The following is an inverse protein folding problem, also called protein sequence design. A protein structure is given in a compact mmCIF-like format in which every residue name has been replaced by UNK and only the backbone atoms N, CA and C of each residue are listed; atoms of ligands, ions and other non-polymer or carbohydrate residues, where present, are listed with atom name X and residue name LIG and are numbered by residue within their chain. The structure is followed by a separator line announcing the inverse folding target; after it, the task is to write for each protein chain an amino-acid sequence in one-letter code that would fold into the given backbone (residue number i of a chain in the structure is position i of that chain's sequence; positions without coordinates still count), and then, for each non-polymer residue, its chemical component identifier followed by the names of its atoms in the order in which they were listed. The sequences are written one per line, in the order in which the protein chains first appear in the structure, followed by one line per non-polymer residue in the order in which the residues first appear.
data_IF_478156056887
#
_entry.id   IF_478156056887
#
_cell.length_a   1.000
_cell.length_b   1.000
_cell.length_c   1.000
_cell.angle_alpha   90.00
_cell.angle_beta   90.00
_cell.angle_gamma   90.00
#
_symmetry.space_group_name_H-M   'P 1'
#
loop_
_entity.id
_entity.type
_entity.pdbx_description
1 polymer ?
#
# COMPACT_ATOMS: atom_id res chain seq x y z
N UNK A 1 1.10 17.82 -19.74
CA UNK A 1 1.05 17.48 -18.29
C UNK A 1 0.64 16.56 -18.09
N UNK A 2 -0.18 15.81 -18.24
CA UNK A 2 -1.13 14.57 -18.09
C UNK A 2 -0.46 13.07 -17.86
N UNK A 3 0.94 12.89 -17.84
CA UNK A 3 1.66 11.69 -17.72
C UNK A 3 2.57 12.00 -17.03
N UNK A 4 3.11 12.32 -15.61
CA UNK A 4 3.80 12.98 -14.98
C UNK A 4 3.70 11.69 -14.11
N UNK A 5 3.10 11.28 -13.50
CA UNK A 5 2.73 9.93 -12.40
C UNK A 5 2.67 8.82 -13.07
N UNK A 6 2.38 8.65 -14.05
CA UNK A 6 2.76 7.35 -14.71
C UNK A 6 3.94 6.99 -15.84
N UNK A 7 4.95 8.63 -15.99
CA UNK A 7 5.96 8.28 -16.06
C UNK A 7 7.05 7.82 -14.81
N UNK A 8 6.68 8.30 -13.04
CA UNK A 8 6.90 8.20 -11.92
C UNK A 8 6.74 6.38 -12.13
N UNK A 9 6.07 6.21 -11.91
CA UNK A 9 5.42 4.66 -12.08
C UNK A 9 6.25 3.66 -12.98
N UNK A 10 6.02 4.13 -14.09
CA UNK A 10 6.69 3.20 -14.92
C UNK A 10 8.06 2.86 -14.79
N UNK A 11 8.87 4.23 -14.51
CA UNK A 11 10.23 4.15 -13.72
C UNK A 11 10.53 3.46 -12.39
N UNK A 12 9.26 3.78 -11.21
CA UNK A 12 9.67 2.38 -10.26
C UNK A 12 9.68 1.23 -10.32
N UNK A 13 8.34 0.90 -11.82
CA UNK A 13 8.25 -0.80 -11.83
C UNK A 13 9.42 -1.61 -12.08
N UNK A 14 10.11 -0.61 -13.44
CA UNK A 14 11.40 -0.98 -13.74
C UNK A 14 12.60 -1.22 -12.61
N UNK A 15 12.76 -0.43 -12.27
CA UNK A 15 13.82 -0.06 -10.87
C UNK A 15 13.69 -1.23 -10.11
N UNK A 16 12.28 -2.04 -9.66
CA UNK A 16 11.48 -2.79 -8.80
C UNK A 16 12.00 -4.79 -9.48
N UNK A 17 11.68 -3.99 -10.43
CA UNK A 17 12.02 -5.33 -11.31
C UNK A 17 13.24 -5.84 -11.82
N UNK A 18 14.41 -4.98 -11.95
CA UNK A 18 15.59 -5.00 -12.16
C UNK A 18 16.08 -5.52 -10.66
N UNK A 19 16.07 -4.81 -9.45
CA UNK A 19 16.43 -5.17 -7.99
C UNK A 19 15.78 -6.64 -7.56
N UNK A 20 14.88 -6.91 -7.99
CA UNK A 20 14.21 -8.33 -7.87
C UNK A 20 14.94 -9.30 -8.58
N UNK A 21 15.53 -9.48 -9.89
CA UNK A 21 16.26 -9.68 -10.74
C UNK A 21 18.06 -9.96 -10.23
N UNK A 22 18.42 -8.92 -9.72
CA UNK A 22 19.53 -8.81 -9.29
C UNK A 22 19.69 -9.65 -8.02
N UNK A 23 18.71 -9.85 -7.20
CA UNK A 23 18.64 -9.98 -6.06
C UNK A 23 18.35 -12.54 -6.33
N UNK A 24 17.04 -12.21 -6.79
CA UNK A 24 17.25 -13.83 -6.64
C UNK A 24 17.45 -14.88 -7.89
N UNK A 25 18.77 -13.66 -8.33
CA UNK A 25 19.84 -14.78 -9.45
C UNK A 25 20.81 -15.50 -8.56
N UNK A 26 20.66 -16.03 -7.15
CA UNK A 26 21.42 -16.73 -6.18
C UNK A 26 20.33 -17.75 -6.07
N UNK A 27 20.55 -19.01 -6.08
CA UNK A 27 19.65 -20.18 -5.54
C UNK A 27 19.38 -19.87 -4.22
N UNK A 28 19.08 -18.76 -3.51
CA UNK A 28 18.71 -18.67 -2.09
C UNK A 28 17.04 -18.92 -2.12
N UNK A 29 16.10 -19.17 -3.43
CA UNK A 29 14.67 -19.05 -2.73
C UNK A 29 14.28 -20.59 -2.79
N UNK A 30 15.41 -21.61 -2.60
CA UNK A 30 15.09 -22.73 -2.69
C UNK A 30 14.14 -23.16 -1.42
N UNK A 31 13.12 -23.60 -1.26
CA UNK A 31 12.15 -24.36 -0.62
C UNK A 31 12.02 -22.97 0.78
N UNK A 32 12.25 -21.45 0.21
CA UNK A 32 11.68 -20.46 1.22
C UNK A 32 10.16 -19.92 0.74
N UNK A 33 9.51 -19.89 1.99
CA UNK A 33 8.34 -19.72 1.92
C UNK A 33 7.29 -18.50 2.13
N UNK A 34 6.56 -17.82 1.44
CA UNK A 34 5.65 -16.85 1.70
C UNK A 34 4.39 -17.11 2.53
N UNK A 35 3.94 -16.93 3.61
CA UNK A 35 2.54 -17.41 4.09
C UNK A 35 1.76 -16.32 3.95
N UNK A 36 0.72 -17.04 3.47
CA UNK A 36 -0.20 -15.54 3.06
C UNK A 36 -1.53 -15.96 4.29
N UNK A 37 -1.76 -14.92 5.77
CA UNK A 37 -2.83 -15.25 6.41
C UNK A 37 -3.90 -14.75 5.64
N UNK A 38 -4.98 -15.24 5.82
CA UNK A 38 -6.71 -15.36 4.71
C UNK A 38 -7.80 -15.45 5.65
N UNK A 39 -8.81 -15.30 4.97
CA UNK A 39 -9.99 -16.17 6.05
C UNK A 39 -10.63 -16.35 4.77
N UNK A 40 -11.33 -17.37 4.85
CA UNK A 40 -12.39 -17.73 3.86
C UNK A 40 -12.89 -17.25 2.52
N UNK A 41 -13.20 -15.92 2.95
CA UNK A 41 -14.10 -14.98 1.78
C UNK A 41 -12.51 -14.19 0.66
N UNK A 42 -11.11 -14.15 1.37
CA UNK A 42 -10.29 -13.67 1.00
C UNK A 42 -9.09 -14.26 0.00
N UNK A 43 -9.06 -16.17 0.56
CA UNK A 43 -8.41 -16.76 -0.34
C UNK A 43 -8.47 -16.81 -1.49
N UNK A 44 -9.28 -16.64 -2.39
CA UNK A 44 -9.74 -16.41 -4.37
C UNK A 44 -10.30 -14.82 -4.30
N UNK A 45 -9.33 -14.26 -3.76
CA UNK A 45 -10.00 -12.81 -3.91
C UNK A 45 -9.06 -12.54 -4.88
N UNK A 46 -9.31 -11.10 -5.87
CA UNK A 46 -8.55 -10.63 -6.56
C UNK A 46 -6.77 -10.20 -6.41
N UNK A 47 -7.04 -9.53 -5.03
CA UNK A 47 -5.60 -9.54 -4.78
C UNK A 47 -4.90 -10.55 -4.34
N UNK A 48 -5.30 -11.35 -3.60
CA UNK A 48 -4.46 -12.77 -3.61
C UNK A 48 -4.25 -13.37 -5.02
N UNK A 49 -4.73 -13.31 -5.80
CA UNK A 49 -4.63 -13.79 -7.59
C UNK A 49 -3.27 -13.02 -7.90
N UNK A 50 -3.06 -12.27 -7.99
CA UNK A 50 -2.26 -10.53 -7.98
C UNK A 50 -1.04 -11.07 -7.45
N UNK A 51 -1.00 -11.36 -6.49
CA UNK A 51 -0.06 -12.00 -5.46
C UNK A 51 0.53 -13.03 -6.03
N UNK A 52 -0.12 -13.86 -5.81
CA UNK A 52 0.31 -15.61 -6.66
C UNK A 52 0.98 -15.52 -7.80
N UNK A 53 0.42 -14.61 -8.78
CA UNK A 53 0.79 -14.26 -10.17
C UNK A 53 2.03 -13.45 -10.06
N UNK A 54 2.41 -12.56 -9.49
CA UNK A 54 3.38 -11.54 -9.43
C UNK A 54 4.74 -12.55 -8.75
N UNK A 55 4.52 -13.23 -7.85
CA UNK A 55 5.85 -14.47 -7.54
C UNK A 55 5.73 -15.77 -8.25
N UNK A 56 4.84 -16.01 -9.32
CA UNK A 56 5.02 -17.28 -9.85
C UNK A 56 6.17 -16.07 -10.95
N UNK A 57 5.94 -15.51 -11.66
CA UNK A 57 6.56 -14.75 -12.70
C UNK A 57 7.98 -13.79 -12.40
N UNK A 58 8.27 -13.39 -10.94
CA UNK A 58 9.52 -12.74 -10.85
C UNK A 58 10.20 -13.58 -9.92
N UNK A 59 9.86 -14.69 -9.05
CA UNK A 59 10.27 -15.65 -7.76
C UNK A 59 9.60 -16.82 -8.10
N UNK A 60 10.18 -17.45 -9.62
CA UNK A 60 8.96 -19.00 -9.71
C UNK A 60 9.29 -19.81 -8.19
N UNK A 61 10.89 -19.98 -7.89
CA UNK A 61 11.40 -21.12 -7.08
C UNK A 61 10.79 -21.17 -5.19
N UNK A 62 10.16 -19.52 -5.09
CA UNK A 62 8.76 -19.82 -4.02
C UNK A 62 7.89 -20.15 -3.83
N UNK A 63 7.88 -20.81 -2.51
CA UNK A 63 6.27 -21.44 -2.51
C UNK A 63 5.72 -20.64 -1.29
N UNK A 64 3.89 -20.15 -1.95
CA UNK A 64 2.95 -19.33 -1.27
C UNK A 64 2.33 -20.65 -0.69
N UNK A 65 2.59 -20.31 0.96
CA UNK A 65 1.53 -21.48 1.24
C UNK A 65 0.70 -20.35 2.25
N UNK A 66 -1.16 -21.07 2.59
CA UNK A 66 -1.67 -19.87 2.37
C UNK A 66 -2.16 -20.73 4.10
N UNK A 67 -2.28 -19.79 5.30
CA UNK A 67 -2.93 -19.93 6.28
C UNK A 67 -4.26 -19.38 6.75
N UNK A 68 -5.27 -20.19 6.81
CA UNK A 68 -6.79 -19.62 6.95
C UNK A 68 -7.32 -19.64 8.31
N UNK A 69 -7.67 -18.21 8.37
CA UNK A 69 -8.13 -17.50 9.43
C UNK A 69 -9.45 -17.00 9.73
N UNK A 70 -10.26 -17.71 11.04
CA UNK A 70 -11.59 -17.16 10.88
C UNK A 70 -11.90 -15.89 11.78
N UNK A 71 -12.61 -14.81 10.77
CA UNK A 71 -12.75 -13.53 11.49
C UNK A 71 -13.22 -13.52 13.01
N UNK A 72 -13.88 -14.41 13.05
CA UNK A 72 -14.00 -15.02 14.55
C UNK A 72 -12.90 -14.90 15.31
N UNK A 73 -12.25 -15.66 15.19
CA UNK A 73 -11.02 -16.16 16.64
C UNK A 73 -10.74 -15.23 17.37
N UNK A 74 -10.20 -15.41 18.57
CA UNK A 74 -9.78 -14.37 19.56
C UNK A 74 -8.26 -14.57 18.98
N UNK A 75 -7.84 -13.75 19.85
CA UNK A 75 -6.48 -13.22 19.16
C UNK A 75 -5.52 -14.44 19.53
N UNK A 76 -5.90 -14.88 20.77
CA UNK A 76 -4.96 -16.12 21.45
C UNK A 76 -5.27 -17.45 20.72
N UNK A 77 -6.58 -17.34 20.06
CA UNK A 77 -6.64 -18.66 19.32
C UNK A 77 -6.07 -18.54 17.58
N UNK A 78 -6.03 -17.45 17.04
CA UNK A 78 -5.03 -17.18 15.90
C UNK A 78 -3.78 -17.69 16.05
N UNK A 79 -3.05 -16.82 17.04
CA UNK A 79 -1.68 -17.00 17.49
C UNK A 79 -1.28 -18.63 17.77
N UNK A 80 -1.93 -19.74 18.14
CA UNK A 80 -2.23 -20.90 18.68
C UNK A 80 -1.86 -21.33 17.07
N UNK A 81 -3.17 -21.35 16.57
CA UNK A 81 -3.29 -21.61 15.17
C UNK A 81 -1.62 -21.48 14.16
N UNK A 82 -1.34 -20.33 13.89
CA UNK A 82 -0.61 -19.77 13.27
C UNK A 82 1.04 -19.98 13.94
N UNK A 83 1.03 -20.55 15.06
CA UNK A 83 2.09 -21.12 15.81
C UNK A 83 2.24 -23.14 15.46
N UNK A 84 0.85 -23.15 15.13
CA UNK A 84 0.93 -24.48 14.74
C UNK A 84 1.00 -25.06 13.59
N UNK A 85 0.75 -24.15 12.41
CA UNK A 85 0.61 -24.54 11.16
C UNK A 85 1.84 -23.98 10.36
N UNK A 86 2.87 -23.21 11.20
CA UNK A 86 3.89 -22.57 10.51
C UNK A 86 4.89 -22.74 11.91
N UNK A 87 6.17 -23.40 11.30
CA UNK A 87 7.06 -23.59 12.12
C UNK A 87 7.94 -22.17 11.88
N UNK A 88 8.13 -21.44 13.23
CA UNK A 88 8.70 -20.22 13.44
C UNK A 88 10.07 -20.55 13.66
N UNK A 89 10.83 -21.24 13.83
CA UNK A 89 12.26 -21.34 13.83
C UNK A 89 12.71 -21.87 12.39
N UNK A 90 12.07 -22.42 11.56
CA UNK A 90 12.70 -23.04 10.39
C UNK A 90 12.04 -22.21 8.91
N UNK A 91 10.88 -22.52 8.73
CA UNK A 91 10.17 -22.21 7.97
C UNK A 91 9.29 -20.63 7.78
N UNK A 92 9.68 -19.84 8.76
CA UNK A 92 8.59 -18.30 8.62
C UNK A 92 9.68 -17.45 7.79
N UNK A 93 9.81 -17.18 6.66
CA UNK A 93 10.67 -16.46 5.57
C UNK A 93 9.99 -14.98 5.59
N UNK A 94 8.49 -14.67 5.73
CA UNK A 94 7.72 -13.86 5.68
C UNK A 94 6.48 -14.41 5.87
N UNK A 95 5.59 -13.12 6.04
CA UNK A 95 4.25 -13.72 6.18
C UNK A 95 3.57 -12.06 5.80
N UNK A 96 2.34 -12.41 5.35
CA UNK A 96 1.71 -11.35 5.09
C UNK A 96 0.01 -11.03 5.39
N UNK A 97 -0.86 -10.70 6.25
CA UNK A 97 -2.07 -10.55 6.20
C UNK A 97 -2.74 -9.79 5.52
N UNK A 98 -3.51 -10.86 4.82
CA UNK A 98 -4.73 -10.50 3.65
C UNK A 98 -6.01 -9.68 4.08
N UNK A 99 -5.50 -8.55 4.05
CA UNK A 99 -6.70 -7.25 4.15
C UNK A 99 -8.00 -7.42 3.77
N UNK A 100 -9.07 -6.60 3.78
CA UNK A 100 -9.79 -6.48 5.27
C UNK A 100 -10.48 -7.07 6.25
N UNK A 101 -10.47 -8.34 6.33
CA UNK A 101 -12.00 -8.96 7.45
C UNK A 101 -10.53 -8.91 8.88
N UNK A 102 -9.40 -9.08 8.39
CA UNK A 102 -8.44 -9.15 10.39
C UNK A 102 -8.35 -8.16 10.36
N UNK A 103 -8.77 -6.74 10.23
CA UNK A 103 -8.47 -5.35 10.24
C UNK A 103 -9.69 -5.13 11.25
N UNK A 104 -8.52 -4.37 12.45
CA UNK A 104 -9.64 -4.11 13.95
C UNK A 104 -9.42 -5.29 14.80
N UNK A 105 -8.52 -6.31 14.49
CA UNK A 105 -8.30 -7.97 15.30
C UNK A 105 -7.39 -7.82 15.72
N UNK A 106 -6.43 -6.54 15.68
CA UNK A 106 -5.38 -7.19 16.66
C UNK A 106 -4.24 -7.79 15.42
N UNK A 107 -3.18 -6.84 15.75
CA UNK A 107 -1.70 -6.99 15.94
C UNK A 107 -1.40 -8.35 15.99
N UNK A 108 -1.06 -9.53 15.53
CA UNK A 108 -0.22 -10.43 16.15
C UNK A 108 1.05 -10.43 15.63
N UNK A 109 2.04 -10.16 16.81
CA UNK A 109 3.66 -9.54 16.55
C UNK A 109 3.84 -11.19 16.02
N UNK A 110 4.82 -11.41 15.26
CA UNK A 110 5.40 -12.53 14.65
C UNK A 110 6.69 -11.64 13.81
N UNK A 111 7.72 -12.38 14.51
CA UNK A 111 8.96 -11.99 13.17
C UNK A 111 8.65 -12.23 12.15
N UNK A 112 8.97 -11.36 11.37
CA UNK A 112 8.65 -11.89 9.67
C UNK A 112 7.71 -11.22 8.91
N UNK A 113 6.80 -10.02 9.69
CA UNK A 113 5.84 -9.40 9.00
C UNK A 113 6.21 -8.51 8.03
N UNK A 114 5.66 -8.68 6.48
CA UNK A 114 5.95 -8.02 5.75
C UNK A 114 5.38 -6.67 5.66
N UNK A 115 4.82 -6.79 6.22
CA UNK A 115 3.48 -5.00 6.13
C UNK A 115 4.02 -4.21 7.22
N UNK A 116 4.51 -4.51 8.18
CA UNK A 116 4.72 -4.09 9.76
C UNK A 116 3.80 -3.41 10.30
N UNK A 117 2.40 -3.88 9.38
CA UNK A 117 1.44 -3.09 10.60
C UNK A 117 1.04 -2.98 11.79
N UNK A 118 1.84 -3.49 12.98
CA UNK A 118 2.01 -3.64 14.47
C UNK A 118 3.18 -2.69 14.92
N UNK A 119 4.06 -2.01 14.30
CA UNK A 119 5.15 -1.05 14.54
C UNK A 119 4.60 0.36 14.65
N UNK A 120 3.09 0.17 13.85
CA UNK A 120 2.12 1.34 14.66
C UNK A 120 2.15 2.11 15.50
N UNK A 121 2.40 1.00 16.71
CA UNK A 121 2.37 1.59 18.36
C UNK A 121 3.25 1.75 18.60
N UNK A 122 4.29 1.63 17.86
CA UNK A 122 5.60 1.93 18.72
C UNK A 122 6.53 3.05 17.79
N UNK A 123 5.75 4.37 17.60
CA UNK A 123 5.56 5.20 16.49
C UNK A 123 7.30 5.79 16.98
N UNK A 124 7.81 6.04 18.04
CA UNK A 124 9.19 6.86 18.34
C UNK A 124 10.36 6.46 17.60
N UNK A 125 10.57 5.14 17.27
CA UNK A 125 11.69 4.71 16.75
C UNK A 125 12.62 4.08 15.21
N UNK A 126 11.13 4.08 14.27
CA UNK A 126 11.61 4.07 13.04
C UNK A 126 10.40 3.89 12.30
N UNK A 127 10.23 4.82 11.61
CA UNK A 127 8.87 4.79 10.15
C UNK A 127 9.01 3.41 9.03
N UNK A 128 8.04 2.38 9.95
CA UNK A 128 7.69 1.17 8.85
C UNK A 128 6.67 1.92 8.30
N UNK A 129 6.56 1.75 6.92
CA UNK A 129 5.73 2.13 6.17
C UNK A 129 4.95 0.90 5.74
N UNK A 130 3.76 0.82 5.53
CA UNK A 130 2.87 0.00 5.06
C UNK A 130 3.36 -0.40 3.70
N UNK A 131 3.52 -1.48 3.15
CA UNK A 131 4.36 -1.81 1.46
C UNK A 131 3.26 -0.53 0.25
N UNK A 132 1.36 -0.47 0.73
CA UNK A 132 1.14 0.29 -0.40
C UNK A 132 1.29 1.99 0.01
N UNK A 133 1.82 2.22 1.71
CA UNK A 133 2.05 3.41 1.64
C UNK A 133 3.40 3.87 1.44
N UNK A 134 4.28 2.97 1.14
CA UNK A 134 6.21 2.90 1.01
C UNK A 134 5.66 3.38 -0.73
N UNK A 135 5.31 2.73 -1.47
CA UNK A 135 5.06 3.09 -2.80
C UNK A 135 4.26 4.49 -2.97
N UNK A 136 3.37 4.37 -2.44
CA UNK A 136 2.28 5.78 -2.58
C UNK A 136 3.88 6.65 -1.89
N UNK A 137 4.65 6.49 -0.92
CA UNK A 137 5.92 7.92 -0.62
C UNK A 137 6.37 7.85 -1.87
N UNK A 138 6.98 6.64 -2.04
CA UNK A 138 8.18 6.86 -3.31
C UNK A 138 7.54 7.82 -4.70
N UNK A 139 6.34 7.50 -5.12
CA UNK A 139 5.59 8.90 -5.89
C UNK A 139 5.28 10.17 -5.46
N UNK A 140 5.42 10.23 -4.25
CA UNK A 140 5.31 11.58 -3.69
C UNK A 140 6.23 12.10 -4.16
N UNK A 141 7.48 11.45 -3.20
CA UNK A 141 8.59 12.25 -3.12
C UNK A 141 9.25 12.42 -4.51
N UNK A 142 9.41 11.67 -5.54
CA UNK A 142 9.62 12.16 -7.13
C UNK A 142 8.72 13.10 -7.63
N UNK A 143 7.32 12.90 -7.02
CA UNK A 143 6.45 14.10 -8.04
C UNK A 143 6.53 15.42 -6.86
N UNK A 144 6.69 15.48 -5.96
CA UNK A 144 6.83 16.75 -5.45
C UNK A 144 8.36 17.92 -5.17
N UNK A 145 9.61 16.96 -5.64
CA UNK A 145 10.98 17.20 -5.19
C UNK A 145 11.57 18.48 -6.08
N UNK A 146 10.62 18.70 -7.40
CA UNK A 146 11.08 20.50 -7.51
C UNK A 146 9.93 21.39 -7.39
N UNK A 147 8.95 20.97 -6.38
CA UNK A 147 8.21 21.87 -5.53
C UNK A 147 7.99 22.50 -4.14
N UNK A 148 8.55 23.75 -4.12
CA UNK A 148 8.77 24.46 -2.77
C UNK A 148 7.65 24.46 -1.79
N UNK A 149 7.05 24.10 -0.56
CA UNK A 149 6.64 23.71 0.24
C UNK A 149 5.31 23.06 -0.34
N UNK A 150 5.14 21.91 -0.67
CA UNK A 150 4.21 21.53 -1.34
C UNK A 150 3.28 21.18 -0.24
N UNK A 151 2.07 21.13 -1.09
CA UNK A 151 0.80 20.90 -0.69
C UNK A 151 0.31 19.56 -0.73
N UNK A 152 0.54 19.07 0.33
CA UNK A 152 -0.28 17.04 0.33
C UNK A 152 -1.71 17.09 1.18
N UNK A 153 -2.31 16.51 -0.05
CA UNK A 153 -3.41 16.33 0.80
C UNK A 153 -3.58 14.68 0.76
N UNK A 154 -3.78 14.02 2.15
CA UNK A 154 -4.75 12.72 2.33
C UNK A 154 -5.82 13.04 2.23
N UNK A 155 -6.84 11.87 1.94
CA UNK A 155 -7.76 11.51 2.94
C UNK A 155 -8.49 10.47 2.53
N UNK A 156 -9.36 10.15 3.96
CA UNK A 156 -8.95 8.86 4.78
C UNK A 156 -7.66 8.73 5.92
N UNK A 157 -8.22 7.76 7.14
CA UNK A 157 -7.39 7.38 7.98
C UNK A 157 -6.97 5.95 8.54
N UNK A 158 -7.29 5.13 7.45
CA UNK A 158 -6.91 4.06 7.09
C UNK A 158 -5.62 3.56 7.77
N UNK A 159 -5.49 2.00 8.15
CA UNK A 159 -4.30 1.69 8.75
C UNK A 159 -3.37 1.37 8.34
N UNK A 160 -4.05 0.97 6.61
CA UNK A 160 -2.76 0.59 5.27
C UNK A 160 -2.29 1.79 4.58
N UNK A 161 -3.04 2.87 4.68
CA UNK A 161 -2.61 3.90 3.54
C UNK A 161 -2.55 5.10 4.35
N UNK A 162 -3.93 5.33 4.84
CA UNK A 162 -4.05 7.20 5.02
C UNK A 162 -3.36 7.52 6.38
N UNK A 163 -3.87 7.22 7.62
CA UNK A 163 -2.40 7.11 8.66
C UNK A 163 -1.05 6.97 8.32
N UNK A 164 -0.54 5.61 7.64
CA UNK A 164 0.66 5.58 7.39
C UNK A 164 1.31 6.67 6.97
N UNK A 165 0.96 7.09 5.92
CA UNK A 165 1.39 7.77 4.98
C UNK A 165 1.34 9.26 5.28
N UNK A 166 0.49 9.71 6.39
CA UNK A 166 -0.03 11.29 7.12
C UNK A 166 1.37 11.19 7.94
N UNK A 167 1.76 10.02 9.10
CA UNK A 167 2.47 10.35 9.79
C UNK A 167 4.03 10.49 9.15
N UNK A 168 4.46 9.86 7.81
CA UNK A 168 5.69 9.97 7.12
C UNK A 168 5.91 11.17 6.37
N UNK A 169 4.50 11.42 5.77
CA UNK A 169 4.88 13.22 5.25
C UNK A 169 4.88 14.45 6.39
N UNK A 170 4.15 13.76 7.44
CA UNK A 170 4.54 15.07 8.67
C UNK A 170 6.04 15.32 9.34
N UNK A 171 7.07 14.53 8.80
CA UNK A 171 8.29 14.51 9.04
C UNK A 171 9.23 15.10 8.28
N UNK A 172 8.92 15.60 6.92
CA UNK A 172 9.30 16.38 5.55
C UNK A 172 8.99 17.78 6.51
N UNK A 173 9.47 18.53 6.91
CA UNK A 173 9.49 20.24 7.80
C UNK A 173 9.19 20.96 6.37
N UNK A 174 9.39 20.87 5.32
CA UNK A 174 9.25 21.35 4.18
C UNK A 174 7.86 21.42 3.29
N UNK A 175 7.24 20.19 3.80
CA UNK A 175 5.56 19.24 3.42
C UNK A 175 4.85 19.91 3.97
N UNK A 176 3.64 21.27 3.22
CA UNK A 176 2.25 21.15 3.90
C UNK A 176 1.52 20.19 4.15
N UNK A 177 1.14 19.30 5.12
CA UNK A 177 0.47 17.84 5.02
C UNK A 177 -1.11 18.33 6.02
N UNK A 178 -2.20 17.88 5.00
CA UNK A 178 -3.04 17.91 5.30
C UNK A 178 -3.94 16.26 5.63
N UNK A 179 -4.68 16.08 6.52
CA UNK A 179 -5.44 14.93 6.45
C UNK A 179 -6.76 14.54 6.84
N UNK A 180 -7.55 14.40 6.02
CA UNK A 180 -9.41 14.60 5.86
C UNK A 180 -9.10 12.72 6.60
N UNK A 181 -9.69 12.75 7.90
CA UNK A 181 -9.38 11.78 8.44
C UNK A 181 -11.13 11.38 8.58
N UNK A 182 -12.30 11.65 8.22
CA UNK A 182 -13.34 11.35 8.13
C UNK A 182 -13.47 9.94 6.41
N UNK A 183 -13.93 9.16 6.34
CA UNK A 183 -14.38 8.65 5.12
C UNK A 183 -15.81 9.14 4.96
N UNK A 184 -15.75 10.20 3.66
CA UNK A 184 -16.89 10.53 3.45
C UNK A 184 -17.83 9.30 2.92
N UNK A 185 -18.79 8.93 3.94
CA UNK A 185 -19.62 8.26 3.13
C UNK A 185 -20.69 8.51 2.29
N UNK A 186 -20.70 9.97 1.79
CA UNK A 186 -21.11 11.02 1.26
C UNK A 186 -20.35 11.61 0.32
N UNK A 187 -21.33 11.67 -1.07
CA UNK A 187 -20.75 12.15 -2.31
C UNK A 187 -19.46 13.92 -1.84
N UNK A 188 -18.90 13.75 -2.55
CA UNK A 188 -18.12 14.97 -2.74
C UNK A 188 -19.02 16.25 -2.33
N UNK A 189 -20.50 16.51 -2.75
CA UNK A 189 -20.90 17.34 -2.38
C UNK A 189 -21.25 18.08 -0.87
N UNK A 190 -20.81 17.22 -0.23
CA UNK A 190 -21.03 17.29 1.23
C UNK A 190 -19.74 18.17 2.11
N UNK A 191 -18.97 18.28 1.42
CA UNK A 191 -17.40 18.98 1.80
C UNK A 191 -18.14 19.97 2.31
N UNK A 192 -17.54 20.84 3.30
CA UNK A 192 -17.96 22.31 3.37
C UNK A 192 -17.08 23.52 2.42
N UNK A 193 -17.97 24.01 1.64
CA UNK A 193 -16.95 25.11 0.76
C UNK A 193 -15.35 25.80 1.37
N UNK A 194 -15.69 25.72 2.28
CA UNK A 194 -14.49 26.52 2.44
C UNK A 194 -13.38 25.34 2.87
N UNK A 195 -13.73 24.28 2.60
CA UNK A 195 -12.63 23.08 2.81
C UNK A 195 -12.38 22.86 1.25
N UNK A 196 -13.59 22.86 0.14
CA UNK A 196 -13.00 22.75 -0.83
C UNK A 196 -12.12 23.87 -2.03
N UNK A 197 -12.42 24.75 -1.39
CA UNK A 197 -11.82 26.52 -2.08
C UNK A 197 -10.68 26.88 -1.43
N UNK A 198 -10.30 26.47 -0.08
CA UNK A 198 -9.14 26.54 0.40
C UNK A 198 -7.82 25.02 0.46
N UNK A 199 -8.36 24.11 0.71
CA UNK A 199 -7.57 22.92 0.90
C UNK A 199 -7.35 22.55 -0.64
N UNK A 200 -7.97 21.87 -1.15
CA UNK A 200 -8.12 21.09 -2.44
C UNK A 200 -7.28 21.85 -3.94
N UNK A 201 -8.41 22.90 -3.92
CA UNK A 201 -7.61 23.76 -5.07
C UNK A 201 -6.53 24.35 -4.68
N UNK A 202 -5.47 24.16 -3.69
CA UNK A 202 -4.30 24.70 -3.11
C UNK A 202 -3.19 23.25 -3.10
N UNK A 203 -4.00 22.31 -3.53
CA UNK A 203 -3.26 20.77 -3.28
C UNK A 203 -2.18 21.09 -4.59
N UNK A 204 -0.90 20.41 -3.99
CA UNK A 204 -0.01 19.77 -5.33
C UNK A 204 -0.29 18.73 -5.56
N UNK A 205 -0.93 17.96 -4.45
CA UNK A 205 -1.05 16.36 -4.94
C UNK A 205 -2.35 15.72 -3.92
N UNK A 206 -3.30 15.33 -4.21
CA UNK A 206 -4.15 14.55 -3.61
C UNK A 206 -3.96 12.71 -3.16
N UNK A 207 -4.25 12.61 -2.30
CA UNK A 207 -3.83 10.96 -2.08
C UNK A 207 -5.13 10.81 -1.78
N UNK A 208 -6.53 9.70 -2.42
CA UNK A 208 -7.45 9.26 -2.05
C UNK A 208 -7.13 7.92 -1.36
N UNK A 209 -6.98 7.97 0.08
CA UNK A 209 -7.64 6.60 0.50
C UNK A 209 -8.57 6.23 1.11
N UNK A 210 -9.87 6.54 0.52
CA UNK A 210 -10.99 6.40 1.25
C UNK A 210 -11.88 5.25 1.26
N UNK A 211 -11.38 4.25 0.67
CA UNK A 211 -11.80 3.19 0.07
C UNK A 211 -13.50 2.99 -0.66
N UNK A 212 -13.78 3.94 -1.39
CA UNK A 212 -14.78 4.25 -2.09
C UNK A 212 -15.19 4.72 -3.60
N UNK A 213 -15.69 3.53 -3.80
CA UNK A 213 -15.24 3.99 -5.33
C UNK A 213 -16.72 5.15 -6.10
N UNK A 214 -15.28 6.24 -6.91
CA UNK A 214 -15.75 7.02 -7.83
C UNK A 214 -16.57 8.83 -6.64
N UNK A 215 -16.06 8.46 -5.13
CA UNK A 215 -15.81 9.19 -4.21
C UNK A 215 -15.44 10.41 -4.41
N UNK A 216 -14.52 10.66 -5.18
CA UNK A 216 -14.08 12.15 -5.03
C UNK A 216 -13.63 12.70 -6.31
N UNK A 217 -14.14 14.00 -6.49
CA UNK A 217 -14.18 15.06 -7.80
C UNK A 217 -13.39 16.27 -7.20
N UNK A 218 -12.69 15.95 -8.33
CA UNK A 218 -10.92 16.88 -8.61
C UNK A 218 -11.28 17.33 -9.77
N UNK A 219 -10.61 18.97 -9.78
CA UNK A 219 -10.21 19.21 -11.01
C UNK A 219 -8.69 19.63 -10.81
N UNK A 220 -8.23 19.94 -11.92
CA UNK A 220 -6.71 20.93 -12.19
C UNK A 220 -5.17 20.38 -10.95
N UNK A 221 -5.38 19.31 -10.64
CA UNK A 221 -4.65 18.35 -9.68
C UNK A 221 -3.85 16.83 -9.86
N UNK A 222 -3.04 16.98 -9.25
CA UNK A 222 -2.44 15.40 -9.02
C UNK A 222 -2.99 14.39 -8.35
N UNK A 223 -3.43 13.59 -8.76
CA UNK A 223 -4.34 12.63 -7.63
C UNK A 223 -3.26 10.33 -7.73
N UNK A 224 -3.52 9.99 -6.67
CA UNK A 224 -2.86 8.91 -6.15
C UNK A 224 -4.13 8.62 -5.74
N UNK A 225 -4.49 6.76 -6.10
CA UNK A 225 -5.79 6.34 -5.86
C UNK A 225 -5.55 5.02 -6.08
N UNK A 226 -5.05 4.75 -4.84
CA UNK A 226 -4.36 3.31 -4.62
C UNK A 226 -5.31 2.04 -4.76
N UNK A 227 -6.81 2.33 -4.24
CA UNK A 227 -7.81 1.20 -4.69
C UNK A 227 -8.38 1.01 -5.90
N UNK A 228 -8.39 0.04 -5.61
CA UNK A 228 -9.81 -0.03 -7.29
C UNK A 228 -10.80 -0.94 -6.97
N UNK A 229 -11.71 -0.92 -7.53
CA UNK A 229 -13.05 -1.04 -7.08
C UNK A 229 -13.60 -2.16 -8.34
N UNK A 230 -13.83 -3.58 -8.13
CA UNK A 230 -15.12 -4.22 -9.64
C UNK A 230 -16.44 -3.80 -9.51
N UNK A 231 -16.68 -2.72 -10.48
CA UNK A 231 -18.34 -2.48 -10.08
C UNK A 231 -19.04 -3.50 -11.07
N UNK A 232 -20.11 -4.33 -10.54
CA UNK A 232 -20.11 -5.25 -10.98
C UNK A 232 -21.72 -4.67 -11.79
N UNK A 233 -22.20 -3.63 -11.98
CA UNK A 233 -23.49 -3.06 -13.12
C UNK A 233 -22.64 -2.86 -14.49
N UNK A 234 -21.14 -2.33 -14.35
CA UNK A 234 -20.65 -1.46 -15.78
C UNK A 234 -19.54 -2.82 -15.83
N UNK A 235 -19.68 -3.74 -15.07
CA UNK A 235 -18.59 -4.85 -15.37
C UNK A 235 -17.07 -4.57 -15.59
N UNK A 236 -16.44 -3.39 -15.20
CA UNK A 236 -15.30 -2.84 -15.28
C UNK A 236 -15.07 -2.37 -13.70
N UNK A 237 -13.25 -2.02 -13.87
CA UNK A 237 -13.17 -1.61 -12.66
C UNK A 237 -12.48 -0.18 -12.89
N UNK A 238 -12.88 0.29 -12.10
CA UNK A 238 -12.65 1.82 -11.10
C UNK A 238 -12.35 2.27 -9.94
N UNK A 239 -11.54 3.28 -9.89
CA UNK A 239 -10.71 3.88 -8.73
C UNK A 239 -11.77 4.85 -8.12
N UNK A 240 -10.92 5.77 -6.76
CA UNK A 240 -11.82 6.49 -6.18
C UNK A 240 -12.12 8.07 -6.35
N UNK A 241 -11.30 8.32 -7.76
CA UNK A 241 -11.74 9.30 -8.58
C UNK A 241 -12.61 9.15 -9.39
N UNK A 242 -14.19 10.06 -9.24
CA UNK A 242 -15.14 9.67 -10.42
C UNK A 242 -14.77 9.88 -11.66
N UNK A 243 -15.68 9.59 -12.64
CA UNK A 243 -15.07 9.71 -14.14
C UNK A 243 -15.17 11.20 -14.79
N UNK A 244 -15.78 12.05 -14.60
CA UNK A 244 -15.61 13.62 -15.01
C UNK A 244 -13.77 13.95 -14.25
N UNK A 245 -13.70 13.60 -12.79
CA UNK A 245 -12.32 14.16 -12.75
C UNK A 245 -11.12 13.12 -13.10
N UNK A 246 -11.46 11.78 -13.66
CA UNK A 246 -10.56 11.62 -14.89
C UNK A 246 -9.66 12.27 -15.95
N UNK A 247 -10.82 12.83 -16.01
CA UNK A 247 -10.64 13.79 -17.64
C UNK A 247 -9.77 14.87 -17.24
N UNK A 248 -10.57 15.83 -15.94
CA UNK A 248 -10.24 17.41 -15.75
C UNK A 248 -8.61 16.73 -14.66
N UNK A 249 -8.31 16.16 -14.22
CA UNK A 249 -7.06 15.88 -13.50
C UNK A 249 -5.72 16.40 -14.02
N UNK A 250 -4.84 17.02 -14.22
CA UNK A 250 -3.61 17.54 -14.43
C UNK A 250 -2.77 15.57 -14.70
N UNK A 251 -2.94 15.06 -13.55
CA UNK A 251 -2.64 13.61 -14.24
C UNK A 251 -3.00 12.96 -12.76
N UNK A 252 -3.00 11.36 -12.98
CA UNK A 252 -3.88 10.43 -12.15
C UNK A 252 -3.07 9.52 -12.26
N UNK A 253 -3.32 8.09 -10.87
CA UNK A 253 -2.85 7.08 -10.73
C UNK A 253 -3.43 5.88 -11.79
N UNK A 254 -3.17 5.52 -12.91
CA UNK A 254 -3.89 4.55 -14.11
C UNK A 254 -4.36 3.10 -12.84
N UNK A 255 -5.53 2.55 -13.39
CA UNK A 255 -5.97 1.62 -12.89
C UNK A 255 -4.87 0.23 -12.62
N UNK A 256 -4.98 0.08 -11.65
CA UNK A 256 -3.95 -1.59 -11.45
C UNK A 256 -2.32 -1.24 -11.27
N UNK A 257 -1.94 0.52 -11.26
CA UNK A 257 -0.69 0.78 -11.44
C UNK A 257 0.15 0.57 -9.79
N UNK A 258 -0.98 1.04 -8.81
CA UNK A 258 -0.45 0.51 -7.54
C UNK A 258 -0.66 -0.42 -7.08
N UNK A 259 -1.41 -1.32 -7.35
CA UNK A 259 -1.52 -2.50 -7.10
C UNK A 259 -0.19 -3.62 -7.43
N UNK A 260 0.31 -3.25 -9.15
CA UNK A 260 1.60 -3.64 -9.40
C UNK A 260 2.95 -3.52 -8.35
N UNK A 261 2.92 -1.82 -8.17
CA UNK A 261 4.30 -1.40 -7.40
C UNK A 261 4.03 -1.97 -6.03
N UNK A 262 3.23 -2.26 -5.29
CA UNK A 262 2.74 -3.18 -4.11
C UNK A 262 3.12 -3.96 -4.09
N UNK A 263 2.74 -5.06 -5.21
CA UNK A 263 3.33 -6.95 -5.17
C UNK A 263 4.76 -6.60 -5.81
N UNK A 264 5.60 -5.76 -6.21
CA UNK A 264 6.72 -5.95 -6.64
C UNK A 264 7.34 -5.46 -5.74
N UNK A 265 6.75 -4.38 -4.74
CA UNK A 265 7.42 -4.20 -3.21
C UNK A 265 7.43 -5.22 -2.14
N UNK A 266 6.01 -5.84 -2.14
CA UNK A 266 6.31 -6.71 -1.74
C UNK A 266 7.29 -8.20 -1.79
N UNK A 267 7.19 -8.36 -2.91
CA UNK A 267 8.59 -9.57 -3.54
C UNK A 267 10.16 -9.06 -2.78
N UNK A 268 10.24 -7.54 -2.88
CA UNK A 268 11.49 -6.98 -2.67
C UNK A 268 11.57 -7.49 -0.72
N UNK A 269 10.71 -7.02 -0.31
CA UNK A 269 10.58 -7.17 1.18
C UNK A 269 10.28 -8.39 1.72
N UNK A 270 9.94 -9.39 0.77
CA UNK A 270 10.21 -10.64 1.46
C UNK A 270 12.02 -11.43 0.79
N UNK A 271 12.25 -11.08 0.37
CA UNK A 271 13.93 -11.33 -0.50
C UNK A 271 14.60 -10.54 0.65
N UNK A 272 14.81 -9.51 1.26
CA UNK A 272 15.24 -8.71 1.99
C UNK A 272 15.13 -9.83 3.55
N UNK A 273 13.78 -10.05 3.83
CA UNK A 273 13.82 -10.27 5.13
C UNK A 273 14.65 -12.19 4.84
N UNK A 274 14.60 -12.89 3.82
CA UNK A 274 15.18 -14.04 3.73
C UNK A 274 16.50 -13.87 3.95
N UNK A 275 17.02 -12.46 3.47
CA UNK A 275 18.39 -12.06 3.56
C UNK A 275 18.92 -11.53 4.88
N UNK A 276 17.96 -11.24 5.65
CA UNK A 276 18.42 -10.71 7.11
C UNK A 276 18.68 -8.95 6.91
N UNK A 277 18.25 -8.58 5.27
CA UNK A 277 18.25 -7.22 5.17
C UNK A 277 17.32 -6.12 6.02
N UNK A 278 17.75 -5.38 6.71
CA UNK A 278 16.51 -4.54 7.61
C UNK A 278 15.98 -3.67 6.56
N UNK A 279 14.28 -3.49 5.78
CA UNK A 279 14.06 -2.86 4.99
C UNK A 279 13.64 -1.57 5.61
N UNK A 280 14.33 -0.88 7.01
CA UNK A 280 14.35 0.67 7.28
C UNK A 280 15.52 1.21 6.95
N UNK A 281 16.82 0.74 6.18
CA UNK A 281 17.80 1.29 5.94
C UNK A 281 17.28 2.20 4.27
N UNK A 282 16.30 2.05 4.04
CA UNK A 282 15.87 2.46 2.37
C UNK A 282 15.44 3.78 2.64
N UNK A 283 14.83 4.03 3.68
CA UNK A 283 13.78 5.91 4.17
C UNK A 283 14.79 6.05 5.12
N UNK A 284 15.97 6.36 5.06
CA UNK A 284 16.71 7.52 5.97
C UNK A 284 16.59 8.58 4.84
N UNK A 285 15.71 9.35 5.63
CA UNK A 285 15.81 10.80 5.28
C UNK A 285 16.82 11.61 5.39
N UNK A 286 17.50 11.87 3.91
CA UNK A 286 18.34 12.70 3.94
C UNK A 286 18.90 13.61 4.97
N UNK A 287 20.34 12.69 5.17
CA UNK A 287 20.95 13.68 6.25
C UNK A 287 21.41 15.03 5.13
#
# INVERSE_FOLDING_TARGET
MGKRIQQIIDKNIKKKIELIKNISNNNILKDKILTLIVDDKNTNSHYVKVIQSTFKKYLPDAIIKFVNVNEKMSRTDMTIKLLSEVDLLTELNGYLFIQPSITGQKTISLKGDLDNIENYNNLWNKFNLTITSQVIGEIIEEYVKDIKNPNIVIIGDGLTVGKPLNLWCQQHQDWNTYQIKECFKEKYNDFPDEFKDKILKNADIIISATGNAESLMVDNVAVISPTIYYDQRSKVYVHDLDRYSIEECDTHTPLNSIGTLTNLELCIRWLNNILGIDNNDRFTIGK
#
